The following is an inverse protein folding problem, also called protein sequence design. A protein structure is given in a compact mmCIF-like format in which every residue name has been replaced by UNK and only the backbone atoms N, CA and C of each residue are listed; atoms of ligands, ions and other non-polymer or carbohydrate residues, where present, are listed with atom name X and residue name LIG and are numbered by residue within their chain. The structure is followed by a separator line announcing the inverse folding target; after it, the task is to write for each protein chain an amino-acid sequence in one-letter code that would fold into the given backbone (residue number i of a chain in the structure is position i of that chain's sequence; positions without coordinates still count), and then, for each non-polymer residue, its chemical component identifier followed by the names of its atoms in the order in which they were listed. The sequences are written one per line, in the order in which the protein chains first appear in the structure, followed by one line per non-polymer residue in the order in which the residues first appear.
data_IF_125312474762
#
_entry.id   IF_125312474762
#
_cell.length_a   1.000
_cell.length_b   1.000
_cell.length_c   1.000
_cell.angle_alpha   90.00
_cell.angle_beta   90.00
_cell.angle_gamma   90.00
#
_symmetry.space_group_name_H-M   'P 1'
#
loop_
_entity.id
_entity.type
_entity.pdbx_description
1 polymer ?
#
# COMPACT_ATOMS: atom_id res chain seq x y z
N UNK A 1 -15.41 -8.35 15.34
CA UNK A 1 -16.64 -8.29 14.46
C UNK A 1 -18.12 -9.04 15.38
N UNK A 2 -19.16 -8.41 15.30
CA UNK A 2 -20.47 -9.09 16.04
C UNK A 2 -20.89 -10.28 14.72
N UNK A 3 -21.68 -10.76 15.48
CA UNK A 3 -22.05 -12.21 14.96
C UNK A 3 -22.75 -11.79 13.24
N UNK A 4 -22.86 -13.10 12.44
CA UNK A 4 -23.69 -12.59 11.42
C UNK A 4 -25.11 -12.54 11.93
N UNK A 5 -25.90 -11.89 10.72
CA UNK A 5 -27.29 -12.41 10.89
C UNK A 5 -27.62 -13.21 10.36
N UNK A 6 -28.88 -13.81 9.85
CA UNK A 6 -29.35 -15.00 9.45
C UNK A 6 -28.89 -14.39 7.47
N UNK A 7 -29.25 -13.44 7.10
CA UNK A 7 -29.41 -13.35 5.68
C UNK A 7 -27.69 -12.82 5.34
N UNK A 8 -27.09 -11.94 6.42
CA UNK A 8 -25.50 -12.42 6.19
C UNK A 8 -24.58 -13.57 5.94
N UNK A 9 -24.78 -14.69 7.04
CA UNK A 9 -24.76 -15.68 6.71
C UNK A 9 -25.07 -16.73 5.86
N UNK A 10 -26.73 -16.31 5.10
CA UNK A 10 -27.25 -16.58 3.90
C UNK A 10 -25.93 -16.13 2.55
N UNK A 11 -25.92 -14.98 2.95
CA UNK A 11 -25.11 -14.65 1.82
C UNK A 11 -23.70 -15.34 1.84
N UNK A 12 -22.84 -15.05 3.13
CA UNK A 12 -21.69 -15.06 3.06
C UNK A 12 -20.98 -16.28 3.48
N UNK A 13 -21.93 -17.68 3.96
CA UNK A 13 -21.29 -18.52 3.89
C UNK A 13 -22.17 -19.60 3.35
N UNK A 14 -23.21 -19.57 2.78
CA UNK A 14 -24.02 -20.51 2.12
C UNK A 14 -24.50 -19.73 0.65
N UNK A 15 -23.57 -18.61 0.24
CA UNK A 15 -23.70 -18.16 -0.97
C UNK A 15 -24.97 -18.00 -1.92
N UNK A 16 -25.51 -17.46 -1.09
CA UNK A 16 -26.91 -16.74 -1.36
C UNK A 16 -26.70 -15.53 -2.59
N UNK A 17 -27.41 -14.75 -3.02
CA UNK A 17 -27.41 -13.03 -3.42
C UNK A 17 -28.41 -12.51 -3.06
N UNK A 18 -27.96 -11.24 -2.84
CA UNK A 18 -28.87 -10.44 -2.66
C UNK A 18 -30.32 -10.16 -3.72
N UNK A 19 -31.20 -9.59 -3.52
CA UNK A 19 -32.04 -8.83 -4.27
C UNK A 19 -31.15 -7.57 -5.33
N UNK A 20 -31.27 -7.33 -6.56
CA UNK A 20 -31.11 -6.35 -7.04
C UNK A 20 -31.27 -4.95 -6.38
N UNK A 21 -30.83 -4.02 -6.23
CA UNK A 21 -30.96 -2.76 -5.77
C UNK A 21 -31.37 -3.03 -4.00
N UNK A 22 -31.15 -3.76 -3.85
CA UNK A 22 -31.62 -3.65 -1.90
C UNK A 22 -30.68 -3.47 -1.28
N UNK A 23 -29.45 -3.43 -1.17
CA UNK A 23 -28.07 -3.53 -0.84
C UNK A 23 -28.41 -2.22 -0.31
N UNK A 24 -27.47 -1.53 1.00
CA UNK A 24 -27.32 -0.06 1.83
C UNK A 24 -26.15 0.31 0.71
N UNK A 25 -25.56 -0.17 -0.21
CA UNK A 25 -24.06 0.27 0.02
C UNK A 25 -24.15 0.18 -1.83
N UNK A 26 -25.47 -0.16 -2.73
CA UNK A 26 -25.50 -0.24 -4.27
C UNK A 26 -25.30 1.94 -4.81
N UNK A 27 -26.16 2.67 -4.15
CA UNK A 27 -26.09 4.28 -4.27
C UNK A 27 -24.74 4.70 -3.26
N UNK A 28 -23.79 4.36 -2.39
CA UNK A 28 -23.64 5.15 -1.59
C UNK A 28 -21.88 5.24 -1.94
N UNK A 29 -22.16 6.64 -2.15
CA UNK A 29 -20.91 7.89 -2.15
C UNK A 29 -19.73 7.97 -1.44
N UNK A 30 -20.13 8.24 -0.15
CA UNK A 30 -19.34 8.51 0.59
C UNK A 30 -17.75 7.85 0.42
N UNK A 31 -16.71 8.62 0.78
CA UNK A 31 -15.49 8.53 1.03
C UNK A 31 -15.50 7.56 1.92
N UNK A 32 -14.41 6.21 1.66
CA UNK A 32 -14.23 5.53 3.03
C UNK A 32 -13.62 4.31 2.32
N UNK A 33 -13.32 2.88 3.00
CA UNK A 33 -13.02 1.77 3.12
C UNK A 33 -14.42 0.83 3.26
N UNK A 34 -14.39 -0.38 2.00
CA UNK A 34 -15.62 -1.47 2.27
C UNK A 34 -14.22 -2.86 2.83
N UNK A 35 -14.93 -3.27 4.14
CA UNK A 35 -14.32 -4.36 4.65
C UNK A 35 -15.10 -5.91 4.59
N UNK A 36 -14.68 -6.74 4.81
CA UNK A 36 -15.52 -7.93 4.88
C UNK A 36 -16.18 -8.49 6.02
N UNK A 37 -17.49 -8.02 6.01
CA UNK A 37 -18.09 -8.07 6.78
C UNK A 37 -18.35 -9.50 8.44
N UNK A 38 -17.75 -10.46 7.90
CA UNK A 38 -17.34 -11.61 8.49
C UNK A 38 -16.07 -11.51 9.36
N UNK A 39 -15.16 -11.14 8.77
CA UNK A 39 -13.84 -10.61 9.31
C UNK A 39 -13.16 -9.57 9.53
N UNK A 40 -13.65 -8.25 9.00
CA UNK A 40 -12.96 -7.17 8.98
C UNK A 40 -11.83 -7.04 8.21
N UNK A 41 -11.72 -7.61 7.39
CA UNK A 41 -10.16 -7.49 6.30
C UNK A 41 -11.24 -5.91 5.34
N UNK A 42 -10.72 -5.32 5.01
CA UNK A 42 -10.54 -4.17 4.31
C UNK A 42 -10.11 -5.22 2.52
N UNK A 43 -11.32 -4.46 1.81
CA UNK A 43 -11.60 -5.26 0.59
C UNK A 43 -11.47 -4.26 -0.29
N UNK A 44 -12.21 -3.16 -0.47
CA UNK A 44 -12.17 -2.55 -1.64
C UNK A 44 -12.10 -0.90 -1.24
N UNK A 45 -11.39 0.22 -2.17
CA UNK A 45 -11.83 1.72 -1.60
C UNK A 45 -13.26 2.40 -2.36
N UNK A 46 -13.67 2.76 -1.93
CA UNK A 46 -14.72 3.94 -2.59
C UNK A 46 -14.13 4.54 -3.46
N UNK A 47 -13.13 4.88 -3.92
CA UNK A 47 -12.10 5.26 -5.25
C UNK A 47 -12.36 4.51 -6.40
N UNK A 48 -12.84 3.27 -6.12
CA UNK A 48 -12.38 2.03 -6.83
C UNK A 48 -14.33 2.00 -7.10
N UNK A 49 -15.16 2.59 -6.34
CA UNK A 49 -16.45 2.09 -6.47
C UNK A 49 -17.08 2.96 -7.91
N UNK A 50 -18.17 2.40 -8.55
CA UNK A 50 -18.79 2.87 -10.28
C UNK A 50 -19.74 2.42 -10.39
N UNK A 51 -20.94 3.02 -11.12
CA UNK A 51 -22.24 3.17 -11.08
C UNK A 51 -22.40 2.00 -12.36
N UNK A 52 -22.55 0.80 -12.20
CA UNK A 52 -23.01 0.14 -13.20
C UNK A 52 -24.22 -0.33 -14.32
N UNK A 53 -25.39 0.31 -12.79
CA UNK A 53 -26.61 -0.44 -13.44
C UNK A 53 -27.36 -1.92 -12.82
N UNK A 54 -26.19 -2.36 -12.46
CA UNK A 54 -26.64 -4.17 -12.16
C UNK A 54 -26.87 -4.09 -11.06
N UNK A 55 -27.53 -2.85 -10.08
CA UNK A 55 -28.40 -3.20 -8.87
C UNK A 55 -26.97 -3.72 -7.40
N UNK A 56 -26.24 -4.00 -7.57
CA UNK A 56 -25.19 -4.13 -6.82
C UNK A 56 -23.96 -3.25 -6.57
N UNK A 57 -23.42 -3.03 -5.52
CA UNK A 57 -22.28 -2.37 -5.65
C UNK A 57 -21.20 -2.56 -6.42
N UNK A 58 -20.24 -1.86 -7.04
CA UNK A 58 -19.50 -2.19 -8.40
C UNK A 58 -18.43 -1.76 -8.34
N UNK A 59 -17.24 -2.18 -8.22
CA UNK A 59 -15.93 -1.84 -8.15
C UNK A 59 -14.99 -2.23 -9.26
N UNK A 60 -13.96 -2.00 -9.71
CA UNK A 60 -13.63 -1.90 -10.94
C UNK A 60 -11.84 -2.52 -10.62
N UNK A 61 -11.55 -2.24 -9.03
CA UNK A 61 -10.31 -3.71 -8.54
C UNK A 61 -10.88 -3.20 -7.04
N UNK A 62 -9.79 -4.13 -5.92
CA UNK A 62 -9.89 -5.07 -4.84
C UNK A 62 -8.49 -4.00 -4.16
N UNK A 63 -8.25 -4.07 -3.15
CA UNK A 63 -7.28 -3.88 -2.36
C UNK A 63 -6.61 -4.99 -2.75
N UNK A 64 -4.94 -4.75 -2.57
CA UNK A 64 -4.23 -5.67 -2.77
C UNK A 64 -4.14 -6.89 -2.20
N UNK A 65 -4.03 -7.97 -2.68
CA UNK A 65 -4.34 -9.10 -1.97
C UNK A 65 -5.82 -9.43 -1.51
N UNK A 66 -6.81 -8.58 -1.20
CA UNK A 66 -7.48 -8.86 -0.14
C UNK A 66 -8.68 -10.20 -0.56
N UNK A 67 -8.86 -9.87 -2.11
CA UNK A 67 -9.85 -10.80 -2.80
C UNK A 67 -9.49 -11.95 -3.69
N UNK A 68 -9.87 -13.06 -3.36
CA UNK A 68 -9.40 -14.51 -4.24
C UNK A 68 -10.09 -14.62 -5.45
N UNK A 69 -9.78 -14.82 -6.47
CA UNK A 69 -10.85 -15.21 -7.97
C UNK A 69 -11.00 -16.75 -7.43
N UNK A 70 -12.43 -17.74 -7.81
CA UNK A 70 -12.22 -18.91 -7.92
C UNK A 70 -13.25 -19.14 -8.86
N UNK A 71 -13.20 -20.95 -9.95
CA UNK A 71 -14.76 -20.57 -10.62
C UNK A 71 -15.48 -20.96 -9.99
N UNK A 72 -16.67 -20.35 -9.88
CA UNK A 72 -18.42 -20.38 -9.41
C UNK A 72 -18.55 -22.00 -9.71
N UNK A 73 -19.35 -22.47 -8.96
CA UNK A 73 -20.12 -23.99 -9.16
C UNK A 73 -20.97 -24.01 -10.42
N UNK A 74 -21.37 -23.01 -10.85
CA UNK A 74 -21.78 -23.32 -11.99
C UNK A 74 -20.86 -23.01 -13.34
N UNK A 75 -20.11 -23.23 -13.10
CA UNK A 75 -18.65 -23.29 -14.76
C UNK A 75 -19.42 -22.08 -15.57
N UNK A 76 -19.68 -21.04 -15.07
CA UNK A 76 -19.50 -19.83 -15.82
C UNK A 76 -18.98 -18.76 -15.45
N UNK A 77 -19.53 -18.65 -13.86
CA UNK A 77 -18.95 -17.18 -13.53
C UNK A 77 -17.81 -17.76 -12.34
N UNK A 78 -16.63 -16.39 -12.63
CA UNK A 78 -16.37 -16.19 -11.57
C UNK A 78 -16.54 -15.65 -10.12
N UNK A 79 -16.34 -16.51 -9.40
CA UNK A 79 -16.88 -16.23 -8.00
C UNK A 79 -15.53 -15.40 -7.25
N UNK A 80 -16.06 -14.34 -6.72
CA UNK A 80 -14.67 -13.53 -6.11
C UNK A 80 -14.94 -13.70 -3.65
N UNK A 81 -14.20 -13.76 -3.34
CA UNK A 81 -14.41 -14.34 -2.12
C UNK A 81 -12.97 -13.23 -0.83
N UNK A 82 -13.58 -13.76 0.21
CA UNK A 82 -12.31 -12.66 0.95
C UNK A 82 -11.34 -13.63 0.62
N UNK A 83 -10.30 -13.02 0.85
CA UNK A 83 -8.79 -13.65 0.93
C UNK A 83 -8.58 -14.62 2.23
N UNK A 84 -8.76 -13.70 3.14
CA UNK A 84 -8.31 -13.83 4.07
C UNK A 84 -9.60 -15.31 5.14
N UNK A 85 -10.69 -15.15 4.89
CA UNK A 85 -11.53 -15.87 5.82
C UNK A 85 -12.65 -16.93 4.66
N UNK A 86 -12.31 -16.66 3.42
CA UNK A 86 -13.17 -17.32 2.16
C UNK A 86 -14.09 -16.97 1.88
N UNK A 87 -15.22 -16.33 2.88
CA UNK A 87 -16.69 -15.82 2.94
C UNK A 87 -16.73 -15.26 1.47
N UNK A 88 -17.97 -15.48 0.66
CA UNK A 88 -18.41 -14.93 -0.52
C UNK A 88 -18.47 -14.12 -0.59
N UNK A 89 -18.15 -13.10 -1.43
CA UNK A 89 -18.16 -11.19 -1.82
C UNK A 89 -19.61 -11.38 -3.27
N UNK A 90 -19.53 -12.17 -3.88
CA UNK A 90 -20.47 -11.59 -4.88
C UNK A 90 -19.06 -12.44 -6.44
N UNK A 91 -19.09 -11.39 -7.55
CA UNK A 91 -18.58 -12.25 -8.95
C UNK A 91 -17.69 -11.17 -9.44
N UNK A 92 -17.29 -11.30 -10.17
CA UNK A 92 -15.69 -10.65 -11.40
C UNK A 92 -16.49 -10.70 -12.84
N UNK A 93 -16.70 -9.89 -13.37
CA UNK A 93 -16.56 -9.64 -14.90
C UNK A 93 -15.73 -9.24 -15.47
N UNK A 94 -15.15 -9.15 -16.73
CA UNK A 94 -14.57 -8.64 -17.42
C UNK A 94 -14.70 -8.16 -18.88
N UNK A 95 -14.11 -7.25 -20.01
CA UNK A 95 -14.71 -7.24 -21.16
C UNK A 95 -15.93 -6.31 -21.57
N UNK A 96 -16.79 -5.63 -20.08
CA UNK A 96 -17.78 -5.05 -20.30
C UNK A 96 -17.64 -3.55 -20.49
N UNK A 97 -16.38 -2.82 -20.24
CA UNK A 97 -16.22 -1.57 -20.78
C UNK A 97 -16.51 -0.39 -20.32
N UNK A 98 -16.90 -0.62 -18.95
CA UNK A 98 -17.14 0.11 -17.93
C UNK A 98 -16.39 1.69 -17.17
N UNK A 99 -15.02 0.93 -17.52
CA UNK A 99 -13.73 1.59 -16.78
C UNK A 99 -12.88 0.90 -17.41
N UNK A 100 -12.03 1.98 -17.43
CA UNK A 100 -10.33 1.75 -17.89
C UNK A 100 -10.16 0.47 -17.88
N UNK A 101 -9.90 0.10 -16.28
CA UNK A 101 -9.49 -1.45 -16.05
C UNK A 101 -10.63 -2.47 -16.59
N UNK A 102 -11.39 -2.15 -17.15
CA UNK A 102 -12.58 -3.04 -17.58
C UNK A 102 -12.54 -4.39 -16.79
N UNK A 103 -12.80 -4.22 -15.67
CA UNK A 103 -13.20 -5.06 -14.87
C UNK A 103 -13.95 -4.51 -13.69
N UNK A 104 -14.66 -5.46 -13.58
CA UNK A 104 -16.44 -4.94 -12.49
C UNK A 104 -16.32 -6.42 -11.55
N UNK A 105 -15.54 -5.71 -10.39
CA UNK A 105 -16.45 -7.09 -9.04
C UNK A 105 -17.94 -6.07 -8.83
N UNK A 106 -18.87 -7.27 -8.62
CA UNK A 106 -20.12 -7.24 -8.07
C UNK A 106 -20.22 -7.57 -6.81
N UNK A 107 -20.26 -6.87 -5.86
CA UNK A 107 -20.31 -7.47 -4.73
C UNK A 107 -21.71 -7.08 -3.88
N UNK A 108 -22.08 -8.14 -3.20
CA UNK A 108 -23.20 -8.55 -2.34
C UNK A 108 -23.09 -7.24 -1.45
N UNK A 109 -23.83 -6.28 -0.54
CA UNK A 109 -23.59 -5.61 0.15
C UNK A 109 -23.80 -5.79 1.47
N UNK A 110 -24.20 -7.45 1.65
CA UNK A 110 -24.34 -7.81 3.41
C UNK A 110 -23.22 -8.86 2.68
N UNK A 111 -21.56 -8.80 2.14
CA UNK A 111 -20.61 -9.35 2.71
C UNK A 111 -19.67 -8.10 2.73
N UNK A 112 -19.79 -6.73 2.88
CA UNK A 112 -19.55 -6.06 3.03
C UNK A 112 -19.88 -4.93 4.97
N UNK A 113 -18.51 -4.16 5.44
CA UNK A 113 -19.40 -3.57 6.02
C UNK A 113 -18.24 -2.09 5.51
N UNK A 114 -19.09 -0.71 5.93
CA UNK A 114 -18.58 0.50 5.43
C UNK A 114 -17.82 1.25 6.44
N UNK A 115 -16.40 1.81 6.35
CA UNK A 115 -15.92 2.49 7.63
C UNK A 115 -15.83 4.23 6.46
N UNK A 116 -16.35 4.92 6.83
CA UNK A 116 -15.56 6.34 6.76
C UNK A 116 -13.98 6.73 6.71
N UNK A 117 -13.88 7.84 5.93
CA UNK A 117 -12.28 8.12 5.58
C UNK A 117 -12.14 8.98 6.42
N UNK A 118 -10.49 8.61 7.31
CA UNK A 118 -10.64 9.37 8.37
C UNK A 118 -10.72 8.29 9.82
N UNK A 119 -12.12 7.87 9.91
CA UNK A 119 -12.33 7.23 10.84
C UNK A 119 -11.60 6.25 12.01
N UNK A 120 -11.28 6.54 13.12
CA UNK A 120 -11.02 5.07 14.06
C UNK A 120 -11.06 3.95 13.37
N UNK A 121 -12.27 3.99 13.28
CA UNK A 121 -12.59 2.18 12.44
C UNK A 121 -12.18 1.80 11.15
N UNK A 122 -11.98 3.07 10.67
CA UNK A 122 -11.07 2.69 8.92
C UNK A 122 -9.49 2.71 9.44
N UNK A 123 -9.02 3.46 10.20
CA UNK A 123 -7.69 3.11 10.45
C UNK A 123 -7.55 1.62 10.94
N UNK A 124 -8.73 1.21 12.26
CA UNK A 124 -8.63 -0.12 13.33
C UNK A 124 -8.43 -1.23 11.87
N UNK A 125 -9.60 -1.28 10.70
CA UNK A 125 -9.79 -2.08 10.02
C UNK A 125 -8.37 -2.38 8.82
N UNK A 126 -7.84 -0.82 8.52
CA UNK A 126 -7.19 -1.16 7.71
C UNK A 126 -5.50 -1.54 7.97
N UNK A 127 -5.34 -1.37 9.35
CA UNK A 127 -4.48 -2.18 10.60
C UNK A 127 -4.65 -4.06 10.22
N UNK A 128 -5.75 -4.17 10.02
CA UNK A 128 -6.20 -5.33 10.56
C UNK A 128 -5.72 -6.44 8.87
N UNK A 129 -5.86 -5.64 7.68
CA UNK A 129 -5.23 -6.27 6.64
C UNK A 129 -4.03 -6.80 6.52
N UNK A 130 -2.94 -6.35 7.40
CA UNK A 130 -1.50 -6.63 7.23
C UNK A 130 -1.94 -8.63 7.35
N UNK A 131 -1.27 -9.48 6.59
CA UNK A 131 -1.21 -10.88 6.17
C UNK A 131 -0.85 -10.90 8.11
N UNK A 132 -1.11 -12.54 8.36
CA UNK A 132 -1.00 -12.98 9.46
C UNK A 132 0.79 -12.60 9.90
N UNK A 133 1.52 -12.25 10.59
CA UNK A 133 3.10 -12.25 11.07
C UNK A 133 3.05 -10.94 10.08
N UNK A 134 2.36 -10.09 9.45
CA UNK A 134 3.01 -8.50 9.18
C UNK A 134 2.26 -7.31 10.02
N UNK A 135 2.97 -7.65 11.36
CA UNK A 135 2.36 -6.46 12.48
C UNK A 135 3.26 -5.50 13.33
N UNK A 136 4.34 -5.40 11.97
CA UNK A 136 5.10 -3.74 12.06
C UNK A 136 5.23 -3.30 10.40
N UNK A 137 5.38 -1.80 10.75
CA UNK A 137 5.39 -1.22 9.17
C UNK A 137 6.64 -0.24 9.38
N UNK A 138 7.12 0.29 8.28
CA UNK A 138 8.24 1.34 8.09
C UNK A 138 7.68 2.22 7.02
N UNK A 139 7.92 3.77 6.86
CA UNK A 139 7.87 4.31 6.17
C UNK A 139 9.00 5.27 5.92
N UNK A 140 9.34 4.92 4.49
CA UNK A 140 10.65 6.34 3.76
C UNK A 140 10.56 6.28 2.23
N UNK A 141 10.91 7.29 2.28
CA UNK A 141 11.62 7.97 1.46
C UNK A 141 12.47 7.94 0.45
N UNK A 142 12.98 7.82 -0.91
CA UNK A 142 14.25 7.71 -1.24
C UNK A 142 14.22 7.87 -3.15
N UNK A 143 13.58 8.86 -3.50
CA UNK A 143 13.46 9.55 -4.66
C UNK A 143 12.14 8.85 -5.33
N UNK A 144 11.71 8.37 -6.60
CA UNK A 144 10.67 7.97 -7.14
C UNK A 144 10.09 7.00 -6.72
N UNK A 145 8.92 6.35 -6.04
CA UNK A 145 8.34 5.39 -5.09
C UNK A 145 8.53 4.41 -5.98
N UNK A 146 8.44 4.24 -7.33
CA UNK A 146 7.99 2.92 -7.98
C UNK A 146 8.99 2.12 -7.62
N UNK A 147 10.40 2.67 -7.98
CA UNK A 147 11.38 1.26 -7.78
C UNK A 147 11.85 1.56 -6.06
N UNK A 148 11.23 2.15 -5.20
CA UNK A 148 11.10 1.82 -4.01
C UNK A 148 10.23 0.95 -3.29
N UNK A 149 8.94 0.68 -3.88
CA UNK A 149 7.98 -0.14 -4.18
C UNK A 149 8.79 -1.44 -4.44
N UNK A 150 9.17 -1.50 -5.80
CA UNK A 150 9.44 -2.70 -6.36
C UNK A 150 10.21 -3.81 -5.64
N UNK A 151 11.67 -2.57 -4.99
CA UNK A 151 12.63 -3.24 -4.34
C UNK A 151 11.75 -3.89 -2.92
N UNK A 152 11.46 -3.59 -2.02
CA UNK A 152 10.93 -3.52 -1.22
C UNK A 152 9.73 -5.06 -1.11
N UNK A 153 8.73 -4.74 -2.25
CA UNK A 153 7.86 -6.10 -3.00
C UNK A 153 8.40 -7.74 -2.59
N UNK A 154 9.69 -6.96 -3.13
CA UNK A 154 10.99 -8.66 -3.23
C UNK A 154 11.66 -8.98 -2.56
N UNK A 155 11.52 -8.31 -1.16
CA UNK A 155 12.03 -8.75 0.09
C UNK A 155 10.92 -9.84 0.70
N UNK A 156 12.29 -10.74 1.55
CA UNK A 156 11.18 -11.55 1.91
C UNK A 156 11.09 -11.24 3.11
N UNK A 157 9.79 -11.66 3.53
CA UNK A 157 8.95 -11.01 5.06
C UNK A 157 8.27 -9.71 4.69
N UNK A 158 9.18 -8.93 3.50
CA UNK A 158 7.93 -8.05 3.29
C UNK A 158 6.63 -8.32 2.93
N UNK A 159 4.99 -8.04 3.46
CA UNK A 159 3.69 -8.60 2.73
C UNK A 159 3.09 -7.26 1.94
N UNK A 160 3.40 -6.33 1.93
CA UNK A 160 2.91 -5.06 1.13
C UNK A 160 4.38 -4.02 1.42
N UNK A 161 4.03 -3.21 0.44
CA UNK A 161 4.61 -2.13 0.14
C UNK A 161 3.74 -0.95 -0.98
N UNK A 162 3.35 -0.02 -0.33
CA UNK A 162 2.34 0.66 -0.99
C UNK A 162 2.68 2.21 -1.31
N UNK A 163 3.04 2.60 -2.21
CA UNK A 163 3.21 3.97 -3.02
C UNK A 163 2.31 5.22 -2.35
N UNK A 164 2.78 6.35 -1.96
CA UNK A 164 2.06 7.24 -1.05
C UNK A 164 3.09 8.59 -1.27
N UNK A 165 2.29 9.54 -0.21
CA UNK A 165 2.70 10.91 -0.05
C UNK A 165 2.63 10.88 1.69
N UNK A 166 3.65 11.46 2.05
CA UNK A 166 3.80 12.03 3.57
C UNK A 166 4.81 13.06 3.70
N UNK A 167 4.71 14.03 5.10
CA UNK A 167 6.01 14.58 5.40
C UNK A 167 5.96 15.61 5.35
N UNK A 168 4.28 16.11 4.31
CA UNK A 168 3.99 16.97 4.03
C UNK A 168 2.44 18.32 4.85
N UNK A 169 2.44 18.91 4.22
CA UNK A 169 0.91 19.96 5.01
C UNK A 169 -0.37 20.11 4.26
N UNK A 170 -0.41 19.65 3.20
CA UNK A 170 -1.38 19.59 1.95
C UNK A 170 -2.77 18.41 2.61
N UNK A 171 -4.09 18.44 2.78
CA UNK A 171 -4.61 16.95 2.69
C UNK A 171 -5.15 16.32 1.55
N UNK A 172 -5.08 15.26 1.21
CA UNK A 172 -5.38 14.95 0.45
C UNK A 172 -4.51 15.07 -0.52
N UNK A 173 -3.60 15.34 -1.32
CA UNK A 173 -2.42 15.47 -2.15
C UNK A 173 -2.71 14.75 -3.21
N UNK A 174 -2.76 15.15 -4.25
CA UNK A 174 -2.70 15.15 -5.88
C UNK A 174 -1.28 14.37 -6.19
N UNK A 175 -0.82 13.85 -7.01
CA UNK A 175 0.58 13.20 -7.71
C UNK A 175 0.82 14.87 -7.97
N UNK A 176 0.03 15.32 -9.12
CA UNK A 176 0.12 16.90 -9.94
C UNK A 176 0.54 17.66 -8.86
N UNK A 177 -0.42 18.04 -7.40
CA UNK A 177 -0.10 18.83 -6.38
C UNK A 177 1.29 18.33 -6.13
N UNK A 178 1.81 17.39 -5.65
CA UNK A 178 3.17 17.19 -5.27
C UNK A 178 3.97 17.27 -6.22
N UNK A 179 3.86 16.76 -7.79
CA UNK A 179 4.86 17.17 -8.43
C UNK A 179 5.19 18.92 -8.76
N UNK A 180 4.60 19.19 -8.21
CA UNK A 180 3.55 21.05 -8.19
C UNK A 180 4.61 21.97 -7.32
N UNK A 181 5.43 20.69 -6.25
CA UNK A 181 6.60 21.47 -5.14
C UNK A 181 5.64 22.04 -4.25
N UNK A 182 4.61 22.50 -3.92
CA UNK A 182 3.71 23.15 -2.87
C UNK A 182 3.18 22.31 -1.61
N UNK A 183 3.15 20.80 -1.65
CA UNK A 183 2.50 20.55 -0.69
C UNK A 183 3.50 20.20 0.12
N UNK A 184 4.97 19.66 0.65
CA UNK A 184 5.73 19.75 1.83
C UNK A 184 5.84 17.93 1.20
N UNK A 185 4.76 17.69 0.90
CA UNK A 185 4.97 15.59 0.59
C UNK A 185 6.22 15.39 0.07
N UNK A 186 6.80 14.00 0.42
CA UNK A 186 7.69 13.39 -0.26
C UNK A 186 6.66 12.19 -0.92
N UNK A 187 7.16 11.58 -2.17
CA UNK A 187 7.36 10.63 -2.55
C UNK A 187 7.71 9.57 -2.13
N UNK A 188 6.89 8.49 -1.05
CA UNK A 188 6.85 7.46 0.06
C UNK A 188 6.56 6.65 -0.20
N UNK A 189 7.24 5.29 0.75
CA UNK A 189 6.96 3.63 0.40
C UNK A 189 6.11 3.58 2.12
N UNK A 190 5.12 3.13 1.89
CA UNK A 190 4.60 2.24 3.54
C UNK A 190 4.53 1.08 2.77
N UNK A 191 5.67 0.25 4.19
CA UNK A 191 6.11 -1.25 4.18
C UNK A 191 5.41 -1.90 5.15
N UNK A 192 4.66 -2.96 5.21
CA UNK A 192 4.35 -3.77 5.69
C UNK A 192 4.94 -4.59 6.05
N UNK A 193 5.51 -5.30 6.98
CA UNK A 193 6.59 -6.76 7.42
C UNK A 193 6.07 -7.69 8.70
N UNK A 194 6.18 -8.56 8.03
CA UNK A 194 6.79 -9.83 9.58
C UNK A 194 7.97 -9.61 10.56
N UNK A 195 7.56 -9.07 11.24
CA UNK A 195 9.20 -8.81 12.08
C UNK A 195 9.76 -10.27 12.71
N UNK A 196 9.00 -11.04 12.48
CA UNK A 196 9.62 -12.57 12.84
C UNK A 196 10.49 -13.23 11.45
N UNK A 197 10.20 -12.56 10.40
CA UNK A 197 10.82 -13.32 9.20
C UNK A 197 12.09 -11.89 9.04
N UNK A 198 12.03 -10.75 9.32
CA UNK A 198 12.41 -9.70 8.73
C UNK A 198 12.40 -8.13 9.83
N UNK A 199 13.69 -7.77 10.38
CA UNK A 199 13.42 -6.97 11.24
C UNK A 199 13.66 -5.53 10.94
N UNK A 200 13.05 -4.25 11.15
CA UNK A 200 12.83 -3.16 10.82
C UNK A 200 14.80 -2.43 10.47
N UNK A 201 15.47 -3.16 11.34
CA UNK A 201 16.73 -2.59 10.67
C UNK A 201 17.26 -2.53 9.92
N UNK A 202 16.67 -4.50 8.99
CA UNK A 202 17.35 -5.39 7.49
C UNK A 202 16.43 -3.77 6.85
N UNK A 203 14.98 -4.03 7.06
CA UNK A 203 14.02 -2.92 6.16
C UNK A 203 14.98 -1.75 5.99
N UNK A 204 15.42 -0.96 6.83
CA UNK A 204 15.89 0.56 6.69
C UNK A 204 17.37 -0.08 6.13
N UNK A 205 18.61 -1.06 6.41
CA UNK A 205 19.52 -1.38 5.65
C UNK A 205 19.35 -1.39 4.24
N UNK A 206 17.67 -1.96 3.52
CA UNK A 206 17.89 -2.39 2.23
C UNK A 206 17.41 -1.37 1.75
N UNK A 207 16.56 -0.23 2.84
CA UNK A 207 16.13 1.20 2.35
C UNK A 207 17.59 2.13 1.80
N UNK A 208 18.72 2.12 2.60
CA UNK A 208 19.84 2.85 2.39
C UNK A 208 21.04 2.01 1.33
N UNK A 209 20.27 1.09 0.65
CA UNK A 209 21.28 0.23 -0.47
C UNK A 209 20.59 0.71 -1.48
N UNK A 210 19.24 0.86 -1.54
CA UNK A 210 18.43 0.84 -2.62
C UNK A 210 18.38 2.57 -3.45
N UNK A 211 18.48 3.54 -2.43
CA UNK A 211 18.60 4.84 -3.02
C UNK A 211 20.03 5.13 -2.81
N UNK A 212 20.77 7.00 -3.09
CA UNK A 212 21.97 7.12 -2.48
C UNK A 212 21.64 8.69 -1.18
N UNK A 213 22.02 8.17 -0.34
CA UNK A 213 21.60 8.65 0.96
C UNK A 213 22.32 10.26 1.14
N UNK A 214 22.98 10.43 -0.29
CA UNK A 214 23.74 11.58 0.13
C UNK A 214 23.25 12.81 -0.53
N UNK A 215 22.18 12.35 -1.82
CA UNK A 215 21.42 13.62 -2.44
C UNK A 215 21.01 13.91 -1.77
N UNK A 216 20.79 15.43 -1.85
CA UNK A 216 20.19 16.01 -1.21
C UNK A 216 18.67 16.66 -2.11
N UNK A 217 17.65 16.62 -1.81
CA UNK A 217 16.27 16.85 -1.78
C UNK A 217 16.22 16.31 -3.80
N UNK A 218 16.70 15.43 -4.30
CA UNK A 218 17.00 14.81 -5.57
C UNK A 218 17.13 13.39 -5.22
N UNK A 219 16.81 12.17 -5.98
CA UNK A 219 17.52 11.09 -6.46
C UNK A 219 17.68 10.97 -7.56
N UNK A 220 19.04 10.93 -8.33
CA UNK A 220 19.62 10.38 -9.82
C UNK A 220 19.00 11.37 -10.26
N UNK A 221 18.65 11.17 -11.87
CA UNK A 221 17.45 12.13 -12.78
C UNK A 221 16.35 12.94 -11.83
N UNK A 222 15.65 12.58 -10.52
CA UNK A 222 14.46 13.15 -10.50
C UNK A 222 14.89 14.04 -9.43
N UNK A 223 14.82 15.22 -9.50
CA UNK A 223 14.79 16.65 -9.34
C UNK A 223 13.79 17.66 -8.57
N UNK A 224 13.69 17.70 -7.22
CA UNK A 224 12.74 18.29 -6.14
C UNK A 224 12.82 17.65 -4.88
N UNK A 225 12.02 18.62 -3.96
CA UNK A 225 11.82 18.04 -2.06
C UNK A 225 11.21 16.65 -2.17
N UNK A 226 9.75 16.40 -3.03
CA UNK A 226 9.35 15.36 -3.05
C UNK A 226 10.28 14.20 -3.39
N UNK A 227 11.66 14.00 -3.70
CA UNK A 227 12.28 12.85 -4.18
C UNK A 227 13.47 13.05 -2.79
N UNK A 228 12.71 13.58 -2.22
CA UNK A 228 14.34 13.94 -0.64
C UNK A 228 14.20 12.45 -0.17
N UNK A 229 15.40 12.13 0.13
CA UNK A 229 15.54 11.05 1.53
C UNK A 229 15.22 11.29 2.81
N UNK A 230 13.74 10.01 3.38
CA UNK A 230 13.69 10.39 4.78
C UNK A 230 13.21 9.40 5.12
N UNK A 231 13.21 9.14 6.42
CA UNK A 231 13.01 7.59 6.95
C UNK A 231 11.42 8.42 8.42
N UNK A 232 10.58 8.30 8.18
CA UNK A 232 9.42 8.49 9.21
C UNK A 232 9.22 7.45 9.69
N UNK A 233 9.89 7.63 11.12
CA UNK A 233 9.56 6.95 12.40
C UNK A 233 8.07 7.16 12.67
N UNK A 234 7.80 5.78 13.22
CA UNK A 234 6.06 5.81 14.30
C UNK A 234 6.66 5.68 15.67
N UNK A 235 7.58 5.31 16.27
CA UNK A 235 7.82 5.21 17.88
C UNK A 235 9.61 5.62 17.92
N UNK A 236 9.41 5.58 18.90
CA UNK A 236 11.28 6.11 19.49
C UNK A 236 12.03 4.92 19.06
N UNK A 237 11.94 3.40 18.87
CA UNK A 237 12.77 2.76 19.18
C UNK A 237 13.14 2.63 17.02
N UNK A 238 11.68 2.79 16.38
CA UNK A 238 11.99 3.19 15.34
C UNK A 238 13.42 4.37 15.03
N UNK A 239 13.03 5.57 15.63
CA UNK A 239 14.34 6.75 15.71
C UNK A 239 15.35 6.44 15.99
N UNK A 240 15.77 5.54 17.05
CA UNK A 240 16.80 5.02 17.58
C UNK A 240 17.60 3.67 16.23
N UNK A 241 16.89 3.16 15.78
CA UNK A 241 17.65 2.21 14.83
C UNK A 241 18.07 2.63 13.36
N UNK A 242 16.94 4.07 13.24
CA UNK A 242 17.72 4.53 12.07
C UNK A 242 18.64 5.99 12.48
N UNK A 243 18.48 6.36 13.63
CA UNK A 243 19.78 7.06 14.06
C UNK A 243 21.00 6.39 14.14
N UNK A 244 21.20 5.06 14.58
CA UNK A 244 22.20 4.35 14.65
C UNK A 244 22.98 3.69 12.64
N UNK A 245 21.85 3.39 12.29
CA UNK A 245 22.33 3.16 10.74
C UNK A 245 22.73 4.67 10.41
N UNK A 246 22.29 5.33 10.18
CA UNK A 246 22.53 6.70 9.55
C UNK A 246 23.80 7.44 10.44
N UNK A 247 24.18 7.23 11.41
CA UNK A 247 25.62 7.21 12.22
C UNK A 247 26.56 6.59 11.38
N UNK A 248 26.10 5.35 11.62
CA UNK A 248 27.00 4.26 10.68
C UNK A 248 27.57 4.50 9.46
N UNK A 249 26.95 5.26 8.52
CA UNK A 249 26.89 5.50 7.37
C UNK A 249 27.93 6.84 7.55
N UNK A 250 27.73 7.65 8.29
CA UNK A 250 28.85 8.67 8.43
C UNK A 250 29.83 8.25 8.48
N UNK A 251 29.80 7.12 9.71
CA UNK A 251 31.66 6.50 10.01
C UNK A 251 31.70 6.01 9.06
N UNK A 252 31.35 5.30 7.84
CA UNK A 252 31.83 4.64 6.50
C UNK A 252 32.15 5.99 5.61
N UNK A 253 31.85 7.15 6.00
CA UNK A 253 32.29 8.35 5.23
C UNK A 253 31.14 8.45 3.87
N UNK A 254 29.98 8.67 4.28
CA UNK A 254 28.62 8.89 3.20
C UNK A 254 28.48 9.96 4.03
N UNK A 255 28.24 11.15 3.00
CA UNK A 255 27.60 12.81 3.51
C UNK A 255 26.15 12.08 3.61
N UNK A 256 25.24 11.94 4.80
CA UNK A 256 23.83 11.45 4.65
C UNK A 256 22.93 12.30 5.02
N UNK A 257 22.40 13.27 3.87
CA UNK A 257 21.40 13.90 4.32
C UNK A 257 19.75 13.16 4.39
N UNK A 258 19.58 12.19 4.81
CA UNK A 258 18.41 11.65 5.34
C UNK A 258 17.73 12.31 6.10
N UNK A 259 16.82 12.93 6.19
CA UNK A 259 15.77 13.53 6.99
C UNK A 259 15.39 12.38 7.60
N UNK A 260 15.54 12.18 9.37
CA UNK A 260 14.63 11.51 10.30
C UNK A 260 13.35 12.53 10.92
N UNK A 261 11.91 12.18 10.51
CA UNK A 261 11.15 12.92 10.86
C UNK A 261 9.95 11.92 11.39
N UNK A 262 9.28 12.40 12.49
CA UNK A 262 7.90 11.81 13.03
C UNK A 262 6.85 11.10 12.05
N UNK A 263 6.28 9.81 12.26
CA UNK A 263 5.79 10.03 11.23
C UNK A 263 4.30 10.87 10.87
N UNK A 264 3.62 11.16 10.08
CA UNK A 264 2.44 11.96 9.98
C UNK A 264 1.07 11.26 9.07
N UNK A 265 -0.16 12.00 8.46
CA UNK A 265 -0.49 11.22 7.89
C UNK A 265 0.08 10.65 6.43
N UNK A 266 -0.33 9.23 6.17
CA UNK A 266 0.21 9.07 5.17
C UNK A 266 -1.01 8.73 4.15
N UNK A 267 -0.80 8.94 3.06
CA UNK A 267 -1.91 9.16 1.54
C UNK A 267 -1.32 8.08 0.90
N UNK A 268 -2.15 7.56 0.43
CA UNK A 268 -2.06 6.43 -0.84
C UNK A 268 -1.93 7.14 -2.10
N UNK A 269 -0.78 7.06 -3.16
CA UNK A 269 -0.62 7.23 -4.36
C UNK A 269 -2.13 6.85 -5.10
N UNK A 270 -2.16 7.70 -6.07
CA UNK A 270 -3.53 6.99 -7.23
C UNK A 270 -2.91 5.75 -7.54
N UNK A 271 -3.94 5.12 -7.83
CA UNK A 271 -4.08 3.37 -8.47
C UNK A 271 -2.95 3.05 -9.11
N UNK A 272 -3.07 3.68 -10.53
CA UNK A 272 -1.88 4.01 -11.71
C UNK A 272 -0.40 4.14 -10.91
N UNK A 273 -0.14 4.72 -9.99
CA UNK A 273 1.64 4.17 -9.53
C UNK A 273 1.09 3.22 -8.64
N UNK A 274 0.61 2.38 -8.30
CA UNK A 274 0.91 1.11 -7.33
C UNK A 274 1.25 0.13 -7.56
N UNK A 275 2.39 -0.97 -7.45
CA UNK A 275 2.92 -2.03 -8.05
C UNK A 275 3.63 -1.46 -9.93
N UNK A 276 3.64 -0.28 -10.15
CA UNK A 276 3.96 0.26 -11.23
C UNK A 276 5.12 -0.17 -12.14
N UNK A 277 6.30 -0.71 -11.60
CA UNK A 277 7.37 -1.65 -11.52
C UNK A 277 7.00 -2.61 -12.39
N UNK A 278 6.19 -3.63 -11.57
CA UNK A 278 5.62 -4.87 -12.00
C UNK A 278 4.21 -4.73 -13.23
N UNK A 279 3.21 -3.86 -13.15
CA UNK A 279 2.45 -3.77 -14.15
C UNK A 279 3.03 -3.33 -15.92
N UNK A 280 4.41 -2.65 -16.00
CA UNK A 280 4.69 -1.70 -16.36
C UNK A 280 5.93 -2.38 -17.43
N UNK A 281 6.66 -2.98 -16.67
CA UNK A 281 7.97 -3.24 -15.98
C UNK A 281 9.22 -2.34 -16.52
N UNK A 282 8.45 -1.21 -16.26
CA UNK A 282 9.52 0.18 -15.82
C UNK A 282 9.61 0.70 -14.73
N UNK A 283 9.92 1.96 -14.33
CA UNK A 283 10.51 2.34 -13.07
C UNK A 283 11.48 1.42 -11.94
N UNK A 284 12.47 0.58 -12.54
CA UNK A 284 13.36 -0.09 -11.90
C UNK A 284 14.82 0.47 -11.76
N UNK A 285 14.71 1.84 -11.32
CA UNK A 285 15.70 2.72 -10.98
C UNK A 285 16.42 2.34 -9.77
N UNK A 286 16.33 1.94 -8.71
CA UNK A 286 16.83 1.61 -7.58
C UNK A 286 18.16 0.61 -7.65
N UNK A 287 18.86 0.12 -8.22
CA UNK A 287 19.86 -0.92 -7.88
C UNK A 287 20.51 -1.23 -6.57
N UNK A 288 20.45 -1.76 -6.02
CA UNK A 288 21.31 -2.34 -4.84
C UNK A 288 22.71 -1.70 -4.96
N UNK A 289 22.97 -0.80 -3.70
CA UNK A 289 24.82 -1.04 -3.72
C UNK A 289 24.82 -1.42 -2.13
N UNK A 290 25.44 -2.41 -1.62
CA UNK A 290 26.16 -2.87 -0.16
C UNK A 290 26.52 -1.63 0.41
N UNK A 291 26.83 -0.90 1.60
CA UNK A 291 26.97 0.12 1.82
C UNK A 291 27.60 -0.73 3.49
N UNK A 292 26.81 -1.18 4.15
CA UNK A 292 26.98 -1.83 5.60
C UNK A 292 28.26 -2.88 5.69
N UNK A 293 28.44 -3.82 4.49
CA UNK A 293 29.60 -4.56 4.78
C UNK A 293 30.37 -4.18 4.20
N UNK A 294 31.21 -2.87 4.31
CA UNK A 294 32.32 -2.48 4.27
C UNK A 294 33.51 -3.06 4.84
N UNK A 295 34.31 -3.68 5.18
CA UNK A 295 35.17 -4.09 6.68
C UNK A 295 35.64 -2.63 6.54
N UNK A 296 35.46 -2.34 8.28
CA UNK A 296 36.45 -0.68 8.58
C UNK A 296 37.95 -0.91 8.60
N UNK A 297 38.26 -0.60 7.36
CA UNK A 297 39.96 -0.44 6.65
C UNK A 297 40.54 -0.67 5.59
N UNK A 298 39.30 -0.65 4.46
CA UNK A 298 39.35 -0.17 2.92
C UNK A 298 39.42 1.34 2.76
N UNK A 299 40.24 2.09 2.37
CA UNK A 299 40.89 2.99 2.12
C UNK A 299 39.87 3.56 0.77
N UNK A 300 39.55 4.45 0.63
CA UNK A 300 38.59 5.41 -0.07
C UNK A 300 39.06 5.01 -1.69
N UNK A 301 37.85 4.61 -2.32
CA UNK A 301 37.97 4.41 -3.74
C UNK A 301 36.67 5.46 -4.15
N UNK A 302 37.46 6.58 -4.68
CA UNK A 302 36.70 7.89 -5.11
C UNK A 302 35.75 7.10 -6.43
N UNK A 303 34.46 6.48 -6.68
CA UNK A 303 33.75 6.47 -8.19
C UNK A 303 33.73 7.75 -8.41
N UNK A 304 34.78 8.00 -9.31
CA UNK A 304 34.66 9.58 -9.96
C UNK A 304 33.26 9.10 -11.33
N UNK A 305 32.91 9.94 -11.45
CA UNK A 305 31.84 10.38 -12.80
C UNK A 305 30.77 9.36 -13.29
#
# INVERSE_FOLDING_TARGET
MPPLSGPEADIILRKATEAPYSGQYTNKREAGTYACRQCGTPLYSSRDKFESGCGWPSFDDELPGAVRRQPDADGRRVEIVCANCGGHLGHVFAGEGFTAKNTRHCVNSLSMSFYPAGSPEEAQALARSAPQGCTATAIVAGGCFWGVEDAFRKMPGVCAAVSGYTGGRTPDPTYEAVCGGNTGHAEAVRVSFDPSVVSYEQILRRFFEIHDPTQLDRQGPDVGDQYRSAVFFLDAEQEAVARSLMSRLRELGYDVVTRLEPAGPFYMAEEYHQRFAERTGRGRCHMPVPRFDIPAGGGGGALRK
#
